data_IF_663860843525
#
_entry.id   IF_663860843525
#
_cell.length_a   1.000
_cell.length_b   1.000
_cell.length_c   1.000
_cell.angle_alpha   90.00
_cell.angle_beta   90.00
_cell.angle_gamma   90.00
#
_symmetry.space_group_name_H-M   'P 1'
#
loop_
_entity.id
_entity.type
_entity.pdbx_description
1 polymer ?
#
# COMPACT_ATOMS: atom_id res chain seq x y z
N UNK A 1 11.68 -5.47 52.16
CA UNK A 1 10.39 -5.98 51.45
C UNK A 1 10.60 -5.50 49.95
N UNK A 2 11.43 -6.69 49.35
CA UNK A 2 12.08 -6.33 48.15
C UNK A 2 10.27 -6.94 47.66
N UNK A 3 10.37 -5.98 46.31
CA UNK A 3 9.40 -6.40 45.29
C UNK A 3 9.84 -7.46 44.57
N UNK A 4 9.28 -8.79 44.78
CA UNK A 4 9.72 -10.04 43.98
C UNK A 4 7.76 -10.18 43.27
N UNK A 5 7.47 -9.09 42.64
CA UNK A 5 6.38 -9.47 41.93
C UNK A 5 7.13 -10.55 40.41
N UNK A 6 6.37 -11.20 40.20
CA UNK A 6 6.93 -12.43 38.74
C UNK A 6 6.91 -11.34 37.55
N UNK A 7 7.78 -11.08 37.11
CA UNK A 7 7.66 -10.76 35.48
C UNK A 7 7.60 -11.39 34.64
N UNK A 8 5.67 -10.96 34.37
CA UNK A 8 5.64 -12.13 32.90
C UNK A 8 6.29 -12.44 31.92
N UNK A 9 6.30 -14.32 31.94
CA UNK A 9 7.30 -14.34 30.72
C UNK A 9 6.90 -13.88 29.39
N UNK A 10 7.37 -12.76 28.62
CA UNK A 10 7.12 -12.13 27.39
C UNK A 10 7.03 -13.88 26.23
N UNK A 11 6.34 -14.33 26.15
CA UNK A 11 6.84 -15.56 24.74
C UNK A 11 6.72 -14.47 23.52
N UNK A 12 7.26 -14.29 23.03
CA UNK A 12 8.14 -13.81 21.64
C UNK A 12 7.02 -14.17 20.40
N UNK A 13 6.09 -13.63 20.06
CA UNK A 13 4.89 -14.13 18.88
C UNK A 13 5.51 -15.20 17.57
N UNK A 14 5.71 -16.33 17.55
CA UNK A 14 6.14 -16.73 16.70
C UNK A 14 5.39 -16.62 14.83
N UNK A 15 6.42 -16.25 14.47
CA UNK A 15 5.67 -15.40 12.61
C UNK A 15 6.20 -14.48 12.47
N UNK A 16 6.62 -13.70 13.15
CA UNK A 16 7.42 -12.07 13.13
C UNK A 16 8.35 -11.72 12.00
N UNK A 17 8.88 -13.03 11.65
CA UNK A 17 9.78 -12.93 10.53
C UNK A 17 9.16 -12.85 8.78
N UNK A 18 8.22 -13.88 9.10
CA UNK A 18 7.36 -14.07 7.77
C UNK A 18 6.66 -12.86 8.08
N UNK A 19 5.98 -12.25 8.40
CA UNK A 19 4.97 -10.79 8.79
C UNK A 19 5.69 -9.72 8.31
N UNK A 20 7.58 -9.97 8.37
CA UNK A 20 8.30 -8.62 7.91
C UNK A 20 8.50 -8.74 6.73
N UNK A 21 8.45 -10.16 5.93
CA UNK A 21 8.63 -10.57 4.87
C UNK A 21 7.76 -10.38 3.81
N UNK A 22 6.44 -10.55 4.37
CA UNK A 22 5.10 -10.12 3.42
C UNK A 22 4.86 -8.53 3.31
N UNK A 23 4.96 -7.75 4.56
CA UNK A 23 4.96 -6.69 4.27
C UNK A 23 6.40 -5.69 3.67
N UNK A 24 7.24 -6.61 3.84
CA UNK A 24 8.85 -5.94 3.04
C UNK A 24 8.37 -6.11 1.34
N UNK A 25 7.92 -7.66 0.80
CA UNK A 25 7.46 -7.52 -0.32
C UNK A 25 6.10 -6.71 -0.69
N UNK A 26 5.31 -6.33 -0.18
CA UNK A 26 3.76 -5.72 -0.08
C UNK A 26 4.36 -4.44 -0.28
N UNK A 27 5.45 -3.70 0.24
CA UNK A 27 5.74 -1.82 0.12
C UNK A 27 6.47 -2.21 -1.54
N UNK A 28 7.45 -3.61 -1.35
CA UNK A 28 8.20 -3.41 -2.72
C UNK A 28 7.73 -3.33 -3.86
N UNK A 29 6.53 -4.13 -4.07
CA UNK A 29 5.94 -4.76 -5.21
C UNK A 29 5.00 -3.14 -5.41
N UNK A 30 4.67 -2.17 -4.17
CA UNK A 30 4.13 -0.98 -4.39
C UNK A 30 4.98 0.15 -5.19
N UNK A 31 5.78 0.36 -4.36
CA UNK A 31 6.96 1.40 -4.89
C UNK A 31 7.37 0.99 -6.13
N UNK A 32 7.52 -0.47 -6.70
CA UNK A 32 7.80 -1.14 -8.21
C UNK A 32 7.36 -0.14 -8.98
N UNK A 33 5.63 -0.44 -8.70
CA UNK A 33 4.81 -0.44 -9.70
C UNK A 33 4.53 1.57 -9.69
N UNK A 34 4.71 1.90 -8.60
CA UNK A 34 4.68 3.42 -9.05
C UNK A 34 5.69 4.22 -9.58
N UNK A 35 6.86 3.38 -9.66
CA UNK A 35 8.18 3.91 -10.43
C UNK A 35 7.93 3.43 -11.93
N UNK A 36 7.20 2.17 -12.14
CA UNK A 36 6.81 1.22 -13.63
C UNK A 36 6.06 2.64 -13.99
N UNK A 37 4.96 2.91 -13.49
CA UNK A 37 3.77 3.45 -14.27
C UNK A 37 4.26 5.10 -14.28
N UNK A 38 5.30 5.43 -13.70
CA UNK A 38 5.88 6.64 -14.35
C UNK A 38 6.47 7.15 -15.73
N UNK A 39 7.57 5.57 -15.89
CA UNK A 39 8.02 5.32 -17.12
C UNK A 39 6.46 5.41 -18.30
N UNK A 40 5.64 4.92 -18.20
CA UNK A 40 4.82 4.43 -19.31
C UNK A 40 3.85 5.59 -19.07
N UNK A 41 3.55 6.71 -18.21
CA UNK A 41 2.36 7.89 -18.22
C UNK A 41 2.93 8.19 -19.74
N UNK A 42 3.97 8.78 -20.48
CA UNK A 42 3.97 9.38 -21.56
C UNK A 42 3.55 8.55 -22.90
N UNK A 43 3.94 6.79 -22.56
CA UNK A 43 3.26 6.47 -23.47
C UNK A 43 1.46 6.17 -23.54
N UNK A 44 1.22 5.90 -22.62
CA UNK A 44 -0.58 6.37 -21.86
C UNK A 44 -0.79 6.84 -22.48
N UNK A 45 0.15 8.55 -22.60
CA UNK A 45 -0.78 9.52 -23.33
C UNK A 45 -1.01 9.81 -25.01
N UNK A 46 0.42 9.27 -25.28
CA UNK A 46 0.03 9.03 -26.75
C UNK A 46 -0.59 8.29 -26.82
N UNK A 47 -1.02 6.71 -26.26
CA UNK A 47 -1.48 6.17 -27.23
C UNK A 47 -3.18 6.29 -27.04
N UNK A 48 -3.71 6.97 -25.63
CA UNK A 48 -4.74 7.52 -25.48
C UNK A 48 -5.26 9.00 -26.48
N UNK A 49 -3.91 9.36 -27.04
CA UNK A 49 -4.24 10.57 -27.75
C UNK A 49 -4.25 11.96 -27.22
N UNK A 50 -4.35 11.82 -25.94
CA UNK A 50 -4.70 12.70 -24.84
C UNK A 50 -3.24 13.69 -24.30
N UNK A 51 -3.41 14.56 -24.15
CA UNK A 51 -2.44 15.38 -22.86
C UNK A 51 -2.03 14.77 -21.94
N UNK A 52 -0.92 14.71 -21.28
CA UNK A 52 -0.40 14.27 -19.80
C UNK A 52 -0.97 14.92 -18.67
N UNK A 53 -1.43 16.35 -18.69
CA UNK A 53 -2.26 16.73 -17.56
C UNK A 53 -4.04 15.91 -17.76
N UNK A 54 -4.09 15.23 -18.97
CA UNK A 54 -6.10 14.93 -18.84
C UNK A 54 -5.71 13.48 -18.34
N UNK A 55 -4.12 12.64 -18.83
CA UNK A 55 -4.13 11.55 -18.15
C UNK A 55 -4.02 11.29 -16.78
N UNK A 56 -3.40 12.50 -16.20
CA UNK A 56 -3.66 12.75 -14.66
C UNK A 56 -4.60 13.13 -14.36
N UNK A 57 -5.84 12.98 -14.63
CA UNK A 57 -7.30 13.69 -14.24
C UNK A 57 -7.55 11.84 -14.14
N UNK A 58 -7.41 11.11 -14.88
CA UNK A 58 -7.61 9.46 -14.89
C UNK A 58 -7.40 8.99 -13.33
N UNK A 59 -6.23 9.20 -13.31
CA UNK A 59 -5.26 8.73 -12.24
C UNK A 59 -6.05 9.27 -10.96
N UNK A 60 -5.90 10.50 -11.20
CA UNK A 60 -6.36 11.16 -9.68
C UNK A 60 -7.94 10.98 -9.89
N UNK A 61 -9.29 10.27 -10.77
CA UNK A 61 -10.32 10.03 -10.52
C UNK A 61 -10.22 8.46 -9.93
N UNK A 62 -8.98 7.55 -10.05
CA UNK A 62 -9.06 6.27 -9.60
C UNK A 62 -8.69 6.20 -8.42
N UNK A 63 -7.76 7.53 -8.00
CA UNK A 63 -7.43 7.62 -6.63
C UNK A 63 -8.88 7.65 -5.55
N UNK A 64 -9.37 8.62 -6.21
CA UNK A 64 -11.07 8.97 -5.59
C UNK A 64 -11.55 8.00 -4.83
N UNK A 65 -11.43 7.16 -6.46
CA UNK A 65 -12.35 5.77 -6.27
C UNK A 65 -11.99 4.64 -5.31
N UNK A 66 -10.59 4.78 -5.26
CA UNK A 66 -9.82 3.88 -3.97
C UNK A 66 -9.97 4.51 -2.12
N UNK A 67 -10.13 6.25 -2.59
CA UNK A 67 -9.92 6.36 -0.91
C UNK A 67 -11.66 6.57 -0.84
N UNK A 68 -12.50 6.56 -1.60
CA UNK A 68 -14.14 5.82 -0.90
C UNK A 68 -14.61 4.43 -1.10
N UNK A 69 -13.84 3.62 -1.79
CA UNK A 69 -14.14 2.37 -1.45
C UNK A 69 -13.41 1.49 -1.17
N UNK A 70 -12.55 1.68 -0.61
CA UNK A 70 -11.59 0.95 0.31
C UNK A 70 -12.27 1.18 2.06
N UNK A 71 -12.62 2.14 2.33
CA UNK A 71 -13.36 2.68 3.67
C UNK A 71 -14.57 2.17 3.32
N UNK A 72 -15.51 2.13 2.46
CA UNK A 72 -16.81 0.99 2.33
C UNK A 72 -16.70 -0.16 2.82
N UNK A 73 -15.85 -0.74 2.26
CA UNK A 73 -15.58 -2.55 2.00
C UNK A 73 -15.00 -2.72 3.33
N UNK A 74 -14.23 -1.42 3.65
CA UNK A 74 -13.89 -2.04 5.30
C UNK A 74 -14.68 -2.03 6.28
N UNK A 75 -16.25 -1.10 5.99
CA UNK A 75 -17.47 -0.98 6.81
C UNK A 75 -18.37 -1.91 6.70
N UNK A 76 -18.39 -2.24 5.46
CA UNK A 76 -19.82 -2.97 4.72
C UNK A 76 -19.45 -4.50 4.02
N UNK A 77 -18.17 -4.82 4.66
CA UNK A 77 -17.47 -5.92 3.82
C UNK A 77 -16.84 -6.90 5.42
#
# INVERSE_FOLDING_TARGET
MGDDTPVGHYDAPHGVAAAEFALALGTFAIGTGEFAIMGMLPEMASSLGITIPSAGHVIAAYALGVVVGAPLIAVCG
#
